data_IF_804623655062
#
_entry.id   IF_804623655062
#
_cell.length_a   1.000
_cell.length_b   1.000
_cell.length_c   1.000
_cell.angle_alpha   90.00
_cell.angle_beta   90.00
_cell.angle_gamma   90.00
#
_symmetry.space_group_name_H-M   'P 1'
#
loop_
_entity.id
_entity.type
_entity.pdbx_description
1 polymer ?
#
# COMPACT_ATOMS: atom_id res chain seq x y z
N UNK A 1 56.18 -7.04 53.91
CA UNK A 1 56.34 -8.12 52.73
C UNK A 1 56.07 -6.96 51.67
N UNK A 2 57.00 -7.26 50.75
CA UNK A 2 57.33 -6.06 49.97
C UNK A 2 56.82 -6.89 48.89
N UNK A 3 55.92 -5.77 47.68
CA UNK A 3 56.21 -6.54 46.14
C UNK A 3 56.28 -5.30 45.26
N UNK A 4 57.55 -5.06 44.72
CA UNK A 4 58.01 -4.13 43.79
C UNK A 4 57.55 -4.45 42.75
N UNK A 5 56.80 -3.54 41.83
CA UNK A 5 56.40 -3.29 40.94
C UNK A 5 57.40 -2.61 39.57
N UNK A 6 57.46 -4.24 38.76
CA UNK A 6 59.12 -3.91 37.84
C UNK A 6 57.99 -3.21 36.45
N UNK A 7 58.78 -1.93 36.58
CA UNK A 7 58.19 -1.24 35.02
C UNK A 7 59.01 -2.06 34.14
N UNK A 8 58.07 -2.86 32.78
CA UNK A 8 58.52 -3.40 31.38
C UNK A 8 59.76 -2.46 31.06
N UNK A 9 60.99 -2.35 31.19
CA UNK A 9 61.87 -2.06 30.33
C UNK A 9 61.68 -2.58 28.76
N UNK A 10 61.55 -1.27 27.70
CA UNK A 10 61.19 -1.92 26.23
C UNK A 10 63.04 -2.39 26.27
N UNK A 11 63.26 -3.36 25.41
CA UNK A 11 64.88 -2.92 25.05
C UNK A 11 65.63 -1.88 24.46
N UNK A 12 66.06 -1.12 24.76
CA UNK A 12 67.35 -0.19 23.98
C UNK A 12 67.07 -0.03 22.14
N UNK A 13 67.41 -1.54 22.28
CA UNK A 13 67.41 -2.37 20.41
C UNK A 13 66.13 -1.63 19.74
N UNK A 14 65.04 -2.51 20.67
CA UNK A 14 63.46 -2.05 20.01
C UNK A 14 62.93 -0.70 19.97
N UNK A 15 63.68 0.38 20.84
CA UNK A 15 63.33 1.53 20.59
C UNK A 15 64.39 2.15 19.31
N UNK A 16 65.62 2.30 19.38
CA UNK A 16 66.38 2.73 18.26
C UNK A 16 65.77 2.19 16.87
N UNK A 17 65.87 0.80 17.01
CA UNK A 17 64.84 0.47 15.99
C UNK A 17 63.31 1.28 15.22
N UNK A 18 62.72 1.58 15.90
CA UNK A 18 61.18 2.70 16.07
C UNK A 18 61.63 3.83 15.56
N UNK A 19 63.02 4.41 15.80
CA UNK A 19 63.52 5.91 15.81
C UNK A 19 63.44 5.59 14.46
N UNK A 20 64.44 4.59 13.88
CA UNK A 20 65.16 4.43 12.53
C UNK A 20 63.92 4.09 11.62
N UNK A 21 62.62 3.57 12.10
CA UNK A 21 61.84 3.20 11.20
C UNK A 21 60.82 4.41 11.04
N UNK A 22 60.37 5.37 11.84
CA UNK A 22 60.37 6.59 11.36
C UNK A 22 60.64 7.68 10.52
N UNK A 23 62.37 7.16 9.97
CA UNK A 23 62.59 8.34 9.11
C UNK A 23 62.30 7.97 7.91
N UNK A 24 61.86 9.01 7.04
CA UNK A 24 61.38 8.75 5.65
C UNK A 24 62.53 7.82 5.15
N UNK A 25 62.00 7.09 3.74
CA UNK A 25 62.79 6.20 2.80
C UNK A 25 62.46 4.79 3.01
N UNK A 26 62.64 3.74 2.37
CA UNK A 26 62.03 2.60 2.33
C UNK A 26 63.34 1.26 2.15
N UNK A 27 64.42 1.81 2.14
CA UNK A 27 65.59 1.59 2.71
C UNK A 27 66.54 1.39 4.07
N UNK A 28 67.16 0.16 4.49
CA UNK A 28 67.90 0.20 5.40
C UNK A 28 68.92 1.24 5.33
N UNK A 29 69.51 1.08 3.90
CA UNK A 29 71.41 2.23 3.42
C UNK A 29 70.38 3.65 3.88
N UNK A 30 69.52 3.65 2.93
CA UNK A 30 68.40 5.59 3.13
C UNK A 30 68.36 6.04 4.83
N UNK A 31 67.71 4.99 5.28
CA UNK A 31 67.73 4.86 7.17
C UNK A 31 68.52 5.16 7.64
N UNK A 32 69.64 4.49 7.61
CA UNK A 32 71.29 4.62 8.11
C UNK A 32 72.10 6.10 7.60
N UNK A 33 71.97 6.14 6.62
CA UNK A 33 72.22 7.36 5.81
C UNK A 33 71.82 8.75 6.07
N UNK A 34 70.17 8.76 6.19
CA UNK A 34 69.99 9.80 6.63
C UNK A 34 70.65 10.11 8.69
N UNK A 35 70.64 9.11 9.42
CA UNK A 35 71.45 8.97 10.97
C UNK A 35 72.79 9.97 10.64
N UNK A 36 73.70 8.81 9.95
CA UNK A 36 74.98 8.96 9.42
C UNK A 36 75.80 10.52 9.07
N UNK A 37 74.17 11.11 8.15
CA UNK A 37 74.92 12.46 7.22
C UNK A 37 74.47 13.74 8.24
N UNK A 38 73.39 13.59 9.24
CA UNK A 38 72.89 14.46 10.31
C UNK A 38 73.81 14.04 11.20
N UNK A 39 74.63 13.40 11.99
CA UNK A 39 75.68 13.12 12.67
C UNK A 39 77.11 13.57 12.39
N UNK A 40 77.39 13.15 11.42
CA UNK A 40 78.33 13.86 10.06
C UNK A 40 78.37 15.61 10.14
N UNK A 41 77.11 15.92 9.80
CA UNK A 41 77.06 17.23 9.42
C UNK A 41 77.16 18.15 10.83
N UNK A 42 76.35 17.41 12.06
CA UNK A 42 76.43 17.62 13.01
C UNK A 42 77.65 18.14 13.87
N UNK A 43 78.32 17.10 14.02
CA UNK A 43 80.04 16.86 14.53
C UNK A 43 80.67 17.93 12.92
N UNK A 44 80.47 17.86 11.87
CA UNK A 44 81.23 19.25 11.22
C UNK A 44 81.06 20.51 11.28
N UNK A 45 79.92 20.71 11.68
CA UNK A 45 79.33 22.33 12.02
C UNK A 45 80.43 22.65 13.48
N UNK A 46 80.35 21.79 14.58
CA UNK A 46 80.61 21.91 15.90
C UNK A 46 82.48 22.13 15.33
N UNK A 47 82.52 21.11 14.91
CA UNK A 47 84.12 20.83 14.58
C UNK A 47 85.11 21.99 13.77
N UNK A 48 84.02 22.86 13.12
CA UNK A 48 84.62 23.74 11.98
C UNK A 48 83.89 25.37 12.76
N UNK A 49 83.74 25.60 13.46
CA UNK A 49 82.88 26.38 14.33
C UNK A 49 82.13 27.11 13.80
N UNK A 50 81.12 26.47 12.71
CA UNK A 50 80.18 27.16 11.89
C UNK A 50 79.03 27.40 12.81
N UNK A 51 79.17 26.90 13.22
CA UNK A 51 77.87 26.84 15.02
C UNK A 51 78.45 27.37 15.83
N UNK A 52 78.98 28.73 16.61
CA UNK A 52 78.53 29.09 17.46
C UNK A 52 77.88 29.29 18.63
N UNK A 53 78.32 28.26 20.02
CA UNK A 53 77.09 28.97 21.15
C UNK A 53 77.21 29.95 21.43
N UNK A 54 76.13 30.63 21.25
CA UNK A 54 75.78 31.87 21.87
C UNK A 54 74.63 32.20 22.40
N UNK A 55 74.36 33.25 22.89
CA UNK A 55 73.08 33.75 24.05
C UNK A 55 71.65 33.07 23.17
N UNK A 56 72.22 33.58 22.07
CA UNK A 56 70.63 32.88 21.19
C UNK A 56 70.36 32.05 20.95
N UNK A 57 71.60 30.72 21.29
CA UNK A 57 71.19 29.28 21.22
C UNK A 57 70.46 28.84 22.31
N UNK A 58 70.16 29.27 23.42
CA UNK A 58 69.61 29.37 24.96
C UNK A 58 68.08 29.77 24.53
N UNK A 59 67.99 30.81 23.88
CA UNK A 59 66.79 31.52 23.24
C UNK A 59 66.17 30.44 22.55
N UNK A 60 67.13 30.41 21.09
CA UNK A 60 66.14 29.19 20.61
C UNK A 60 66.06 27.71 21.10
N UNK A 61 66.29 27.58 22.11
CA UNK A 61 66.42 26.21 22.62
C UNK A 61 64.80 26.49 23.82
N UNK A 62 64.63 27.48 24.48
CA UNK A 62 63.72 27.68 25.32
C UNK A 62 62.34 28.26 24.14
N UNK A 63 62.38 28.69 23.13
CA UNK A 63 61.70 29.08 22.16
C UNK A 63 61.28 27.79 21.49
N UNK A 64 62.01 26.34 20.73
CA UNK A 64 61.46 25.15 20.54
C UNK A 64 61.07 24.41 21.60
N UNK A 65 61.00 24.31 23.12
CA UNK A 65 60.81 23.63 24.24
C UNK A 65 58.89 24.40 24.33
N UNK A 66 58.95 25.88 24.14
CA UNK A 66 57.94 26.49 24.43
C UNK A 66 56.86 25.77 23.00
N UNK A 67 57.26 26.31 22.29
CA UNK A 67 56.66 25.55 20.87
C UNK A 67 56.32 24.51 20.70
N UNK A 68 57.05 23.84 20.97
CA UNK A 68 56.75 22.03 20.97
C UNK A 68 55.29 21.87 22.60
N UNK A 69 55.39 22.25 23.06
CA UNK A 69 54.17 22.50 23.98
C UNK A 69 53.38 22.71 23.48
N UNK A 70 53.50 24.08 22.97
CA UNK A 70 52.28 24.68 22.08
C UNK A 70 51.61 23.49 21.14
N UNK A 71 52.42 23.30 20.15
CA UNK A 71 52.21 22.59 19.05
C UNK A 71 51.46 21.35 19.45
N UNK A 72 51.67 20.46 21.09
CA UNK A 72 51.23 19.36 21.47
C UNK A 72 49.77 19.46 21.95
N UNK A 73 50.02 20.94 22.79
CA UNK A 73 48.56 21.21 23.21
C UNK A 73 47.32 21.54 22.08
N UNK A 74 48.20 22.38 21.09
CA UNK A 74 46.84 22.41 19.92
C UNK A 74 46.37 21.85 19.16
N UNK A 75 47.38 20.37 18.90
CA UNK A 75 47.58 19.64 17.51
C UNK A 75 45.93 18.92 17.72
N UNK A 76 45.64 18.57 19.01
CA UNK A 76 44.03 17.76 19.44
C UNK A 76 42.86 18.85 19.47
N UNK A 77 42.80 19.58 19.30
CA UNK A 77 41.47 20.80 19.56
C UNK A 77 41.72 21.20 18.23
N UNK A 78 42.81 21.17 17.49
CA UNK A 78 43.17 21.82 15.96
C UNK A 78 42.28 20.57 15.12
N UNK A 79 42.50 19.40 15.42
CA UNK A 79 42.17 18.40 14.61
C UNK A 79 40.64 18.12 14.79
N UNK A 80 40.37 18.19 16.32
CA UNK A 80 38.81 18.10 16.63
C UNK A 80 38.06 19.20 15.84
N UNK A 81 38.39 20.34 15.69
CA UNK A 81 38.06 21.46 14.85
C UNK A 81 37.48 21.24 13.43
N UNK A 82 38.89 20.64 12.85
CA UNK A 82 38.98 20.28 11.28
C UNK A 82 37.72 19.30 11.29
N UNK A 83 37.93 18.02 11.53
CA UNK A 83 37.13 17.31 11.88
C UNK A 83 35.46 17.59 11.68
N UNK A 84 35.04 17.92 12.37
CA UNK A 84 33.61 18.99 13.12
C UNK A 84 33.12 19.54 11.42
N UNK A 85 34.27 20.40 11.58
CA UNK A 85 34.07 21.00 9.93
C UNK A 85 33.99 20.14 8.62
N UNK A 86 34.59 19.23 8.29
CA UNK A 86 34.92 18.14 7.69
C UNK A 86 33.46 17.97 7.32
N UNK A 87 33.15 16.85 8.65
CA UNK A 87 31.88 16.46 8.60
C UNK A 87 30.37 17.36 8.57
N UNK A 88 30.64 18.70 9.33
CA UNK A 88 29.55 19.21 9.04
C UNK A 88 29.37 19.49 6.98
N UNK A 89 30.37 19.83 6.65
CA UNK A 89 29.91 19.81 4.71
C UNK A 89 29.93 18.76 4.44
N UNK A 90 30.27 17.75 4.77
CA UNK A 90 29.69 16.21 3.89
C UNK A 90 28.13 15.79 4.99
N UNK A 91 27.75 16.50 5.84
CA UNK A 91 26.54 16.18 6.38
C UNK A 91 25.46 16.91 5.33
N UNK A 92 25.94 18.39 5.49
CA UNK A 92 24.97 19.21 4.49
C UNK A 92 24.90 18.86 2.92
N UNK A 93 26.04 18.07 2.20
CA UNK A 93 26.07 17.72 1.09
C UNK A 93 25.49 16.80 0.85
N UNK A 94 25.60 15.74 1.53
CA UNK A 94 24.55 14.50 1.34
C UNK A 94 23.07 14.57 1.94
N UNK A 95 22.84 15.40 2.42
CA UNK A 95 21.90 15.69 2.80
C UNK A 95 21.05 16.72 1.78
N UNK A 96 21.40 17.45 0.97
CA UNK A 96 21.32 18.22 -0.66
C UNK A 96 21.19 17.34 -1.30
N UNK A 97 21.64 15.99 -1.48
CA UNK A 97 21.79 15.09 -2.27
C UNK A 97 20.19 14.09 -1.91
N UNK A 98 20.12 14.11 -0.96
CA UNK A 98 18.76 13.15 -0.60
C UNK A 98 17.50 13.88 -0.53
N UNK A 99 18.02 15.09 -0.41
CA UNK A 99 16.54 16.47 -0.55
C UNK A 99 16.11 16.61 -1.75
N UNK A 100 17.68 16.79 -2.64
CA UNK A 100 17.56 16.78 -4.04
C UNK A 100 16.51 15.72 -5.02
N UNK A 101 17.26 14.18 -4.57
CA UNK A 101 16.59 13.42 -4.93
C UNK A 101 15.02 13.06 -4.39
N UNK A 102 14.86 13.34 -3.43
CA UNK A 102 13.32 13.17 -3.42
C UNK A 102 12.67 14.30 -3.85
N UNK A 103 13.16 15.27 -3.91
CA UNK A 103 11.99 16.62 -4.32
C UNK A 103 11.80 16.25 -5.86
N UNK A 104 12.99 14.86 -7.05
CA UNK A 104 12.85 14.93 -7.80
C UNK A 104 11.72 13.49 -7.84
N UNK A 105 11.89 12.83 -7.02
CA UNK A 105 11.05 11.90 -7.29
C UNK A 105 9.40 12.13 -6.77
N UNK A 106 9.58 13.24 -5.75
CA UNK A 106 7.74 13.78 -5.47
C UNK A 106 7.48 14.38 -6.90
N UNK A 107 7.72 15.16 -8.10
CA UNK A 107 8.41 16.11 -9.10
C UNK A 107 7.51 14.93 -10.10
N UNK A 108 8.40 13.79 -10.28
CA UNK A 108 7.98 12.31 -11.21
C UNK A 108 6.82 12.28 -10.76
N UNK A 109 6.30 11.95 -9.36
CA UNK A 109 4.87 11.55 -8.73
C UNK A 109 4.12 12.60 -9.77
N UNK A 110 3.53 13.49 -9.41
CA UNK A 110 3.23 14.50 -9.97
C UNK A 110 2.86 14.52 -11.17
N UNK A 111 3.86 14.94 -11.90
CA UNK A 111 3.64 14.74 -13.42
C UNK A 111 3.31 13.02 -13.95
N UNK A 112 3.59 12.29 -13.32
CA UNK A 112 2.81 10.92 -13.47
C UNK A 112 1.21 10.71 -13.45
N UNK A 113 0.95 11.77 -12.21
CA UNK A 113 -0.25 11.34 -11.79
C UNK A 113 -0.83 12.73 -13.26
N UNK A 114 -0.64 13.69 -13.69
CA UNK A 114 -1.02 14.20 -15.06
C UNK A 114 -0.92 13.67 -15.97
N UNK A 115 -0.42 11.91 -16.40
CA UNK A 115 -0.17 11.63 -18.04
C UNK A 115 -1.43 10.96 -17.55
N UNK A 116 -2.27 10.36 -16.84
CA UNK A 116 -3.58 10.00 -16.97
C UNK A 116 -4.76 10.77 -16.77
N UNK A 117 -4.52 11.78 -16.95
CA UNK A 117 -5.66 12.99 -17.06
C UNK A 117 -6.31 12.77 -17.50
N UNK A 118 -5.60 12.96 -19.49
CA UNK A 118 -6.27 12.91 -20.78
C UNK A 118 -7.09 11.27 -20.77
N UNK A 119 -6.97 10.00 -20.10
CA UNK A 119 -7.54 8.89 -20.44
C UNK A 119 -8.82 9.03 -19.15
N UNK A 120 -8.73 9.85 -18.17
CA UNK A 120 -9.41 9.37 -17.02
C UNK A 120 -11.17 10.81 -17.68
N UNK A 121 -10.33 11.77 -18.52
CA UNK A 121 -11.03 12.37 -19.12
C UNK A 121 -12.13 12.25 -19.94
N UNK A 122 -11.27 11.47 -21.17
CA UNK A 122 -11.76 10.08 -21.94
C UNK A 122 -13.17 9.69 -21.69
N UNK A 123 -12.82 8.47 -20.50
CA UNK A 123 -13.35 7.73 -20.12
C UNK A 123 -14.54 8.37 -19.45
N UNK A 124 -14.47 9.52 -18.62
CA UNK A 124 -15.69 10.30 -18.07
C UNK A 124 -16.93 10.38 -19.47
N UNK A 125 -16.30 11.08 -20.43
CA UNK A 125 -16.92 11.42 -21.50
C UNK A 125 -17.32 10.47 -22.34
N UNK A 126 -16.80 8.95 -22.02
CA UNK A 126 -17.51 7.63 -22.37
C UNK A 126 -18.74 7.34 -22.02
N UNK A 127 -18.56 7.46 -20.62
CA UNK A 127 -19.35 7.10 -19.48
C UNK A 127 -20.53 7.99 -18.94
N UNK A 128 -20.57 9.26 -19.45
CA UNK A 128 -21.34 10.50 -19.59
C UNK A 128 -22.50 9.89 -20.76
N UNK A 129 -21.86 9.41 -21.93
CA UNK A 129 -22.47 8.93 -22.94
C UNK A 129 -22.90 7.73 -22.73
N UNK A 130 -22.43 6.98 -22.60
CA UNK A 130 -23.18 5.19 -22.25
C UNK A 130 -24.47 5.66 -21.14
N UNK A 131 -24.24 6.21 -20.53
CA UNK A 131 -25.41 6.34 -19.03
C UNK A 131 -26.37 7.01 -19.86
N UNK A 132 -26.42 7.91 -20.55
CA UNK A 132 -27.53 8.66 -21.42
C UNK A 132 -28.01 7.94 -22.40
N UNK A 133 -27.36 6.73 -22.89
CA UNK A 133 -27.94 5.82 -23.86
C UNK A 133 -28.56 4.73 -23.40
N UNK A 134 -28.01 4.07 -22.21
CA UNK A 134 -28.41 3.17 -21.49
C UNK A 134 -29.96 3.71 -20.51
N UNK A 135 -30.02 5.02 -20.30
CA UNK A 135 -30.95 5.71 -19.32
C UNK A 135 -32.64 6.02 -20.76
N UNK A 136 -32.13 5.89 -22.47
CA UNK A 136 -32.97 6.16 -23.14
C UNK A 136 -33.62 4.87 -23.33
N UNK A 137 -32.86 3.79 -23.44
CA UNK A 137 -33.34 2.86 -23.44
C UNK A 137 -33.99 1.86 -22.49
N UNK A 138 -33.40 2.40 -21.16
CA UNK A 138 -34.07 1.99 -20.67
C UNK A 138 -35.79 2.32 -19.98
N UNK A 139 -36.24 3.79 -19.97
CA UNK A 139 -36.81 4.58 -20.59
C UNK A 139 -38.29 3.60 -21.66
N UNK A 140 -37.51 3.74 -22.86
CA UNK A 140 -38.35 3.06 -24.06
C UNK A 140 -38.64 1.58 -23.65
N UNK A 141 -37.62 1.09 -22.62
CA UNK A 141 -38.23 -0.33 -22.20
C UNK A 141 -39.25 -0.21 -21.71
N UNK A 142 -39.15 0.71 -20.30
CA UNK A 142 -40.16 0.60 -19.54
C UNK A 142 -41.58 1.57 -19.77
N UNK A 143 -41.65 2.09 -21.12
CA UNK A 143 -42.66 2.51 -21.56
C UNK A 143 -43.52 1.44 -21.76
N UNK A 144 -42.49 0.76 -22.92
CA UNK A 144 -43.24 -0.43 -23.96
C UNK A 144 -43.95 -1.46 -22.40
N UNK A 145 -42.99 -1.94 -21.34
CA UNK A 145 -43.68 -3.11 -19.98
C UNK A 145 -44.79 -2.14 -19.43
N UNK A 146 -44.85 -0.97 -19.24
CA UNK A 146 -45.78 0.02 -18.53
C UNK A 146 -47.48 -0.08 -19.27
N UNK A 147 -46.96 0.26 -20.75
CA UNK A 147 -48.65 0.07 -21.63
C UNK A 147 -48.67 -1.76 -21.59
N UNK A 148 -47.68 -2.81 -21.99
CA UNK A 148 -48.30 -3.69 -22.01
C UNK A 148 -48.97 -4.39 -20.72
N UNK A 149 -48.49 -3.85 -19.00
CA UNK A 149 -49.21 -3.96 -17.98
C UNK A 149 -50.07 -2.97 -18.30
N UNK A 150 -50.65 -1.95 -18.31
CA UNK A 150 -52.12 -1.77 -18.69
C UNK A 150 -52.70 -2.51 -19.30
N UNK A 151 -52.16 -2.81 -20.52
CA UNK A 151 -53.34 -3.84 -21.61
C UNK A 151 -53.33 -4.72 -20.76
N UNK A 152 -52.77 -5.47 -20.11
CA UNK A 152 -53.01 -7.09 -19.68
C UNK A 152 -53.77 -6.56 -18.56
N UNK A 153 -53.87 -5.68 -17.92
CA UNK A 153 -54.82 -4.99 -17.13
C UNK A 153 -56.48 -4.91 -16.94
N UNK A 154 -56.23 -4.58 -18.38
CA UNK A 154 -57.51 -4.52 -18.83
C UNK A 154 -58.37 -5.72 -19.40
N UNK A 155 -57.31 -6.55 -20.09
CA UNK A 155 -57.61 -7.51 -20.90
C UNK A 155 -58.13 -8.77 -19.37
N UNK A 156 -57.37 -8.51 -18.23
CA UNK A 156 -57.61 -9.27 -17.26
C UNK A 156 -59.05 -8.93 -16.68
N UNK A 157 -59.58 -7.57 -16.59
CA UNK A 157 -60.49 -7.45 -15.92
C UNK A 157 -62.33 -7.55 -17.22
N UNK A 158 -61.80 -7.74 -18.20
CA UNK A 158 -62.77 -8.13 -19.38
C UNK A 158 -62.32 -9.73 -18.95
N UNK A 159 -61.70 -10.89 -18.74
CA UNK A 159 -62.09 -12.18 -18.50
C UNK A 159 -62.26 -12.58 -17.24
N UNK A 160 -62.23 -11.77 -16.23
CA UNK A 160 -62.58 -11.60 -15.16
C UNK A 160 -64.61 -11.70 -14.98
N UNK A 161 -64.46 -10.15 -15.33
CA UNK A 161 -66.02 -9.88 -15.88
C UNK A 161 -66.84 -11.03 -16.63
N UNK A 162 -66.52 -11.67 -17.71
CA UNK A 162 -66.68 -12.79 -18.29
C UNK A 162 -67.08 -14.26 -17.32
N UNK A 163 -65.97 -14.36 -16.41
CA UNK A 163 -66.43 -15.30 -15.72
C UNK A 163 -67.02 -14.97 -14.77
N UNK A 164 -67.31 -14.01 -14.47
CA UNK A 164 -68.66 -13.65 -13.26
C UNK A 164 -69.59 -13.57 -13.47
N UNK A 165 -70.06 -13.14 -15.36
CA UNK A 165 -71.07 -13.40 -15.83
C UNK A 165 -71.69 -15.07 -16.22
N UNK A 166 -70.94 -15.53 -16.60
CA UNK A 166 -70.83 -17.07 -16.98
C UNK A 166 -70.73 -18.19 -15.57
N UNK A 167 -70.75 -17.72 -14.56
CA UNK A 167 -70.83 -18.34 -13.26
C UNK A 167 -72.71 -17.80 -12.67
N UNK A 168 -72.97 -16.24 -12.77
CA UNK A 168 -74.35 -15.55 -12.27
C UNK A 168 -74.94 -16.58 -13.62
N UNK A 169 -75.03 -16.55 -15.23
CA UNK A 169 -75.88 -17.26 -15.65
C UNK A 169 -76.06 -19.08 -15.77
N UNK A 170 -74.98 -19.93 -15.05
CA UNK A 170 -74.95 -20.89 -14.32
C UNK A 170 -75.87 -21.17 -13.09
N UNK A 171 -75.80 -20.05 -12.37
CA UNK A 171 -76.27 -20.74 -11.00
C UNK A 171 -77.30 -19.92 -11.42
N UNK A 172 -78.23 -19.27 -12.39
CA UNK A 172 -79.62 -18.53 -12.37
C UNK A 172 -80.07 -19.96 -13.71
N UNK A 173 -79.15 -20.77 -14.27
CA UNK A 173 -80.04 -21.80 -14.85
C UNK A 173 -80.44 -22.64 -14.18
N UNK A 174 -78.94 -23.12 -12.83
CA UNK A 174 -79.06 -23.63 -12.12
C UNK A 174 -80.76 -24.22 -11.32
N UNK A 175 -80.90 -22.87 -10.77
CA UNK A 175 -81.91 -22.23 -10.02
C UNK A 175 -83.40 -22.13 -11.12
N UNK A 176 -83.32 -22.21 -11.82
CA UNK A 176 -84.20 -22.19 -12.85
C UNK A 176 -84.61 -24.21 -13.00
N UNK A 177 -83.85 -24.47 -13.02
CA UNK A 177 -84.16 -26.25 -13.47
C UNK A 177 -84.40 -26.68 -12.36
N UNK A 178 -83.63 -26.12 -10.62
CA UNK A 178 -84.41 -26.63 -9.56
C UNK A 178 -85.62 -26.42 -9.18
N UNK A 179 -86.61 -25.16 -10.02
CA UNK A 179 -87.81 -24.69 -9.40
C UNK A 179 -88.41 -25.50 -10.61
N UNK A 180 -88.44 -25.71 -11.26
CA UNK A 180 -88.77 -26.26 -12.31
C UNK A 180 -89.35 -28.02 -12.32
N UNK A 181 -87.71 -28.73 -11.54
CA UNK A 181 -88.29 -29.57 -11.18
C UNK A 181 -89.01 -30.07 -10.23
N UNK A 182 -89.16 -28.76 -8.96
CA UNK A 182 -89.44 -28.91 -8.25
C UNK A 182 -91.27 -28.70 -8.53
N UNK A 183 -91.63 -28.22 -9.20
CA UNK A 183 -92.64 -28.03 -10.05
C UNK A 183 -93.08 -28.76 -10.46
N UNK A 184 -92.34 -29.90 -11.45
CA UNK A 184 -92.67 -30.52 -11.94
C UNK A 184 -93.33 -31.90 -11.20
N UNK A 185 -92.13 -32.06 -10.05
CA UNK A 185 -92.78 -33.20 -9.04
C UNK A 185 -93.79 -32.93 -7.85
N UNK A 186 -94.51 -31.49 -8.35
CA UNK A 186 -95.56 -31.65 -7.78
C UNK A 186 -96.72 -31.66 -8.92
N UNK A 187 -96.64 -32.13 -9.68
CA UNK A 187 -97.68 -32.65 -10.60
C UNK A 187 -98.49 -34.10 -10.37
N UNK A 188 -99.73 -34.06 -9.63
CA UNK A 188 -100.06 -35.69 -10.13
C UNK A 188 -99.90 -36.90 -11.07
N UNK A 189 -100.27 -36.21 -12.25
CA UNK A 189 -99.49 -37.41 -13.73
C UNK A 189 -97.79 -38.17 -12.88
N UNK A 190 -97.06 -37.34 -12.97
CA UNK A 190 -95.77 -37.78 -12.69
C UNK A 190 -95.60 -38.14 -11.06
N UNK A 191 -96.14 -38.02 -10.74
CA UNK A 191 -96.02 -38.48 -8.96
C UNK A 191 -96.53 -39.94 -9.41
N UNK A 192 -97.77 -40.31 -9.45
CA UNK A 192 -98.53 -41.54 -10.30
C UNK A 192 -97.21 -42.64 -10.73
N UNK A 193 -96.86 -41.49 -11.75
CA UNK A 193 -95.48 -42.64 -12.60
C UNK A 193 -94.70 -43.09 -12.02
N UNK A 194 -94.04 -41.96 -11.18
CA UNK A 194 -93.21 -42.31 -10.51
C UNK A 194 -92.98 -43.17 -9.20
N UNK A 195 -93.90 -43.41 -8.58
CA UNK A 195 -94.72 -44.18 -7.78
C UNK A 195 -94.94 -45.69 -8.66
N UNK A 196 -95.29 -45.63 -9.46
CA UNK A 196 -95.78 -47.05 -10.58
C UNK A 196 -94.31 -47.26 -10.96
N UNK A 197 -93.33 -46.86 -11.15
CA UNK A 197 -91.71 -46.62 -11.26
C UNK A 197 -91.19 -47.59 -10.53
N UNK A 198 -91.51 -47.09 -8.92
CA UNK A 198 -91.01 -47.11 -7.73
C UNK A 198 -91.50 -48.87 -7.47
N UNK A 199 -92.50 -48.68 -7.50
CA UNK A 199 -93.18 -50.30 -7.34
C UNK A 199 -92.66 -50.97 -8.27
N UNK A 200 -92.45 -51.31 -9.38
CA UNK A 200 -91.79 -51.75 -10.45
C UNK A 200 -90.27 -52.13 -9.88
N UNK A 201 -89.57 -51.00 -9.52
CA UNK A 201 -88.08 -51.49 -8.61
C UNK A 201 -87.80 -52.41 -7.94
N UNK A 202 -89.19 -51.87 -6.79
CA UNK A 202 -88.89 -52.88 -6.03
C UNK A 202 -89.48 -54.16 -6.37
N UNK A 203 -90.37 -54.26 -6.80
CA UNK A 203 -90.73 -55.76 -7.67
C UNK A 203 -89.59 -55.99 -7.72
N UNK A 204 -88.60 -55.94 -8.91
CA UNK A 204 -87.28 -55.93 -9.36
C UNK A 204 -86.33 -56.74 -8.37
N UNK A 205 -86.34 -55.93 -7.59
CA UNK A 205 -85.18 -55.90 -6.41
C UNK A 205 -85.92 -57.10 -5.41
N UNK A 206 -87.19 -57.38 -4.98
CA UNK A 206 -87.69 -58.48 -4.81
C UNK A 206 -87.61 -59.45 -5.35
N UNK A 207 -87.84 -59.53 -6.81
CA UNK A 207 -87.55 -61.06 -7.02
C UNK A 207 -86.33 -61.47 -7.76
N UNK A 208 -85.39 -60.62 -7.23
CA UNK A 208 -83.60 -60.26 -7.33
C UNK A 208 -83.19 -61.31 -5.88
N UNK A 209 -83.50 -61.08 -4.47
CA UNK A 209 -83.42 -61.67 -3.71
C UNK A 209 -84.05 -62.56 -2.41
N UNK A 210 -85.05 -63.40 -3.69
CA UNK A 210 -85.70 -65.32 -3.18
C UNK A 210 -84.62 -66.24 -4.22
#
# INVERSE_FOLDING_TARGET
MATSSEEKQVSPESKAQSIIDSLPGNSLISKTGYVTAIAGAATYLISKEIYVFNEESLVLMAFAATFGGIVKAAREPFNEWADVHINKIRTVLEKARVDHKAAVEDRIDQVGQMKDVVEVTKALYALSKETAKLEAEAFELKQKTSMTAEVKSVLDSWVRYETSVREREQSKLAAYMIEKIKADLLDPKLQAKILEESISQVEKIASNKA
#
